data_IF_919036217274
#
_entry.id   IF_919036217274
#
_cell.length_a   1.000
_cell.length_b   1.000
_cell.length_c   1.000
_cell.angle_alpha   90.00
_cell.angle_beta   90.00
_cell.angle_gamma   90.00
#
_symmetry.space_group_name_H-M   'P 1'
#
loop_
_entity.id
_entity.type
_entity.pdbx_description
1 polymer ?
#
# COMPACT_ATOMS: atom_id res chain seq x y z
N UNK A 1 -30.19 34.47 -3.55
CA UNK A 1 -31.23 33.58 -3.15
C UNK A 1 -29.85 32.15 -3.64
N UNK A 2 -28.82 32.09 -3.25
CA UNK A 2 -27.94 30.97 -3.28
C UNK A 2 -27.21 30.52 -1.86
N UNK A 3 -27.46 30.73 -1.05
CA UNK A 3 -27.14 30.96 0.49
C UNK A 3 -27.52 29.62 0.87
N UNK A 4 -28.61 28.70 0.50
CA UNK A 4 -29.19 27.63 0.98
C UNK A 4 -29.06 26.11 0.46
N UNK A 5 -28.02 26.13 -0.60
CA UNK A 5 -27.34 25.19 -0.92
C UNK A 5 -26.00 24.42 -0.59
N UNK A 6 -25.29 25.26 -0.02
CA UNK A 6 -24.08 24.41 0.44
C UNK A 6 -24.58 24.09 1.99
N UNK A 7 -25.59 24.20 2.97
CA UNK A 7 -25.80 23.90 4.20
C UNK A 7 -26.45 22.72 3.84
N UNK A 8 -27.32 22.66 2.69
CA UNK A 8 -27.92 21.04 2.46
C UNK A 8 -26.95 20.14 2.44
N UNK A 9 -25.73 20.41 1.73
CA UNK A 9 -24.62 18.92 0.68
C UNK A 9 -24.25 18.41 2.11
N UNK A 10 -23.62 19.72 3.54
CA UNK A 10 -22.53 18.98 4.35
C UNK A 10 -23.41 17.82 4.98
N UNK A 11 -25.06 18.06 5.13
CA UNK A 11 -25.53 17.58 6.31
C UNK A 11 -25.75 16.40 5.95
N UNK A 12 -25.98 15.67 4.85
CA UNK A 12 -25.86 14.12 4.34
C UNK A 12 -24.72 12.85 4.58
N UNK A 13 -23.44 13.32 5.26
CA UNK A 13 -22.91 12.09 5.25
C UNK A 13 -22.58 12.62 7.17
N UNK A 14 -23.51 12.51 8.06
CA UNK A 14 -23.33 12.35 9.14
C UNK A 14 -23.39 10.81 9.75
N UNK A 15 -22.67 10.38 9.87
CA UNK A 15 -23.01 8.67 10.07
C UNK A 15 -23.52 8.67 11.69
N UNK A 16 -23.68 9.16 12.51
CA UNK A 16 -24.00 9.63 13.43
C UNK A 16 -25.16 8.71 13.70
N UNK A 17 -26.28 8.82 13.06
CA UNK A 17 -27.99 8.39 12.42
C UNK A 17 -28.01 6.57 11.80
N UNK A 18 -26.72 6.34 11.38
CA UNK A 18 -27.21 4.73 10.92
C UNK A 18 -26.92 4.15 12.34
N UNK A 19 -28.25 3.08 11.82
CA UNK A 19 -28.40 1.65 12.73
C UNK A 19 -27.37 1.07 13.33
N UNK A 20 -26.06 1.55 12.75
CA UNK A 20 -24.89 0.69 12.58
C UNK A 20 -24.14 1.40 14.34
N UNK A 21 -24.32 2.93 14.32
CA UNK A 21 -24.05 2.94 15.82
C UNK A 21 -24.67 2.38 17.08
N UNK A 22 -25.42 1.61 16.56
CA UNK A 22 -26.26 0.61 17.69
C UNK A 22 -25.71 -0.74 18.13
N UNK A 23 -24.80 -1.32 16.60
CA UNK A 23 -24.36 -2.64 16.94
C UNK A 23 -23.38 -2.57 17.83
N UNK A 24 -23.37 -3.62 18.88
CA UNK A 24 -22.55 -3.77 20.00
C UNK A 24 -21.42 -3.98 19.03
N UNK A 25 -19.88 -3.70 19.81
CA UNK A 25 -18.67 -3.79 18.48
C UNK A 25 -18.65 -5.22 18.88
N UNK A 26 -19.05 -6.35 19.38
CA UNK A 26 -18.78 -7.38 19.58
C UNK A 26 -19.31 -8.66 18.33
N UNK A 27 -20.29 -8.02 17.95
CA UNK A 27 -20.77 -8.22 16.44
C UNK A 27 -20.48 -7.85 14.91
N UNK A 28 -19.33 -6.46 15.62
CA UNK A 28 -18.45 -6.15 14.11
C UNK A 28 -17.48 -7.16 14.09
N UNK A 29 -16.49 -7.42 12.69
CA UNK A 29 -16.03 -7.92 12.91
C UNK A 29 -14.40 -7.58 12.86
N UNK A 30 -14.35 -6.64 13.63
CA UNK A 30 -13.32 -5.83 13.75
C UNK A 30 -12.16 -6.97 14.45
N UNK A 31 -11.11 -7.14 14.35
CA UNK A 31 -10.07 -8.30 15.23
C UNK A 31 -10.53 -9.29 14.88
N UNK A 32 -11.65 -9.94 13.83
CA UNK A 32 -11.75 -11.25 13.57
C UNK A 32 -10.86 -11.86 12.40
N UNK A 33 -10.32 -10.25 11.67
CA UNK A 33 -9.18 -11.26 10.24
C UNK A 33 -8.37 -12.23 10.88
N UNK A 34 -8.29 -13.03 10.23
CA UNK A 34 -7.00 -13.78 10.44
C UNK A 34 -5.34 -13.70 10.42
N UNK A 35 -5.40 -12.45 9.48
CA UNK A 35 -4.49 -11.47 9.71
C UNK A 35 -4.38 -10.51 10.91
N UNK A 36 -3.65 -11.21 12.05
CA UNK A 36 -3.18 -10.89 13.16
C UNK A 36 -1.56 -10.41 13.01
N UNK A 37 -1.39 -9.02 12.13
CA UNK A 37 -0.53 -8.94 11.72
C UNK A 37 0.21 -7.55 12.55
N UNK A 38 0.84 -8.32 13.87
CA UNK A 38 1.75 -7.81 14.64
C UNK A 38 3.01 -7.63 13.56
N UNK A 39 3.04 -6.71 12.11
CA UNK A 39 4.24 -6.51 11.96
C UNK A 39 4.22 -5.31 11.64
N UNK A 40 5.24 -4.55 12.15
CA UNK A 40 5.51 -3.13 11.86
C UNK A 40 5.75 -2.89 11.05
N UNK A 41 5.44 -1.64 10.69
CA UNK A 41 5.83 -1.10 9.07
C UNK A 41 7.34 -1.10 8.75
N UNK A 42 8.07 -0.93 9.83
CA UNK A 42 9.58 -1.51 9.63
C UNK A 42 10.01 -3.31 9.28
N UNK A 43 9.02 -4.19 9.03
CA UNK A 43 9.20 -5.03 9.08
C UNK A 43 8.95 -5.44 7.50
N UNK A 44 8.38 -4.60 6.75
CA UNK A 44 8.03 -4.63 5.49
C UNK A 44 9.00 -3.60 4.64
N UNK A 45 9.73 -2.73 5.46
CA UNK A 45 11.16 -2.37 4.62
C UNK A 45 12.32 -2.88 4.70
N UNK A 46 12.74 -4.05 5.63
CA UNK A 46 13.36 -4.79 5.31
C UNK A 46 13.46 -6.05 4.28
N UNK A 47 14.36 -5.90 3.72
CA UNK A 47 15.90 -5.13 3.74
C UNK A 47 16.54 -4.38 3.42
N UNK A 48 15.81 -3.38 2.43
CA UNK A 48 16.15 -2.48 2.15
C UNK A 48 16.33 -1.30 2.95
N UNK A 49 16.50 -1.42 3.98
CA UNK A 49 17.07 -0.22 5.31
C UNK A 49 18.51 -1.13 6.22
N UNK A 50 18.31 -2.56 5.89
CA UNK A 50 19.58 -3.01 6.54
C UNK A 50 20.37 -3.15 5.24
N UNK A 51 20.09 -3.13 4.34
CA UNK A 51 20.79 -4.30 2.90
C UNK A 51 22.21 -3.01 3.08
N UNK A 52 23.21 -3.58 2.56
CA UNK A 52 24.54 -3.09 1.97
C UNK A 52 24.44 -2.31 0.99
N UNK A 53 24.83 -1.01 0.73
CA UNK A 53 24.61 0.40 -0.20
C UNK A 53 24.64 -0.51 -1.71
N UNK A 54 25.19 -1.62 -2.01
CA UNK A 54 25.22 -2.31 -3.32
C UNK A 54 23.64 -3.27 -3.77
N UNK A 55 23.56 -3.26 -2.47
CA UNK A 55 22.55 -4.27 -2.71
C UNK A 55 21.23 -3.62 -2.99
N UNK A 56 21.61 -2.42 -1.29
CA UNK A 56 20.38 -1.69 -1.55
C UNK A 56 19.85 -0.80 -2.62
N UNK A 57 20.86 -0.82 -3.54
CA UNK A 57 20.68 -0.10 -5.11
C UNK A 57 20.34 -0.96 -6.33
N UNK A 58 20.30 -2.32 -5.86
CA UNK A 58 20.09 -3.06 -6.61
C UNK A 58 18.13 -3.52 -6.30
N UNK A 59 17.90 -3.46 -5.19
CA UNK A 59 16.52 -3.43 -4.59
C UNK A 59 15.90 -2.14 -4.76
N UNK A 60 15.76 -1.09 -4.88
CA UNK A 60 15.34 0.36 -5.36
C UNK A 60 15.37 0.33 -6.99
N UNK A 61 16.08 0.03 -7.95
CA UNK A 61 16.19 -0.37 -9.24
C UNK A 61 15.72 -1.35 -9.43
N UNK A 62 15.30 -2.47 -9.05
CA UNK A 62 14.18 -3.85 -9.41
C UNK A 62 12.63 -2.80 -9.12
N UNK A 63 12.23 -2.40 -7.31
CA UNK A 63 11.24 -1.82 -7.34
C UNK A 63 10.86 -1.17 -8.68
N UNK A 64 11.73 -0.21 -8.49
CA UNK A 64 11.32 0.96 -9.89
C UNK A 64 10.23 0.52 -11.19
N UNK A 65 11.63 -0.63 -11.59
CA UNK A 65 11.29 -1.27 -13.03
C UNK A 65 9.81 -2.31 -12.96
N UNK A 66 9.44 -2.94 -11.17
CA UNK A 66 8.35 -3.71 -11.15
C UNK A 66 6.96 -2.74 -11.14
N UNK A 67 7.42 -1.41 -10.48
CA UNK A 67 6.26 -0.27 -9.97
C UNK A 67 5.94 -0.22 -12.00
N UNK A 68 6.92 0.06 -12.59
CA UNK A 68 6.55 0.53 -14.03
C UNK A 68 5.97 -0.30 -14.93
N UNK A 69 6.05 -1.67 -14.94
CA UNK A 69 5.31 -3.18 -15.14
C UNK A 69 3.96 -3.44 -14.81
N UNK A 70 3.96 -2.68 -13.51
CA UNK A 70 2.73 -2.93 -12.85
C UNK A 70 1.37 -3.14 -13.14
N UNK A 71 1.07 -2.19 -14.43
CA UNK A 71 -0.18 -2.17 -15.55
C UNK A 71 -0.13 -3.48 -16.03
N UNK A 72 1.32 -4.21 -16.76
CA UNK A 72 0.96 -5.29 -17.43
C UNK A 72 0.65 -6.63 -17.04
N UNK A 73 -0.30 -7.23 -17.54
CA UNK A 73 -0.50 -8.50 -16.65
C UNK A 73 0.38 -9.52 -16.88
N UNK A 74 1.50 -9.53 -17.89
CA UNK A 74 2.18 -10.13 -17.62
C UNK A 74 3.50 -9.37 -17.90
N UNK A 75 4.52 -9.12 -17.06
CA UNK A 75 5.62 -8.05 -17.41
C UNK A 75 6.79 -9.04 -18.42
N UNK A 76 7.36 -8.22 -19.36
CA UNK A 76 7.99 -8.87 -20.75
C UNK A 76 9.44 -8.17 -20.37
N UNK A 77 10.14 -9.40 -19.88
CA UNK A 77 11.84 -9.19 -20.11
C UNK A 77 12.04 -8.99 -18.37
N UNK A 78 11.37 -9.21 -17.40
CA UNK A 78 11.72 -8.64 -16.12
C UNK A 78 13.18 -9.14 -15.54
N UNK A 79 13.33 -10.57 -16.00
CA UNK A 79 14.46 -10.96 -15.56
C UNK A 79 15.71 -10.29 -16.10
N UNK A 80 15.53 -10.34 -17.96
CA UNK A 80 16.89 -9.39 -18.61
C UNK A 80 17.41 -8.18 -17.66
N UNK A 81 16.14 -7.28 -17.35
CA UNK A 81 16.22 -6.34 -16.92
C UNK A 81 16.79 -6.14 -15.09
N UNK A 82 16.22 -7.54 -14.70
CA UNK A 82 17.59 -7.57 -13.51
C UNK A 82 18.18 -8.26 -13.15
N UNK A 83 19.00 -8.88 -14.17
CA UNK A 83 20.00 -9.31 -14.80
C UNK A 83 20.81 -8.29 -14.94
N UNK A 84 20.50 -7.37 -15.97
CA UNK A 84 21.37 -5.81 -16.15
C UNK A 84 21.69 -5.40 -15.16
N UNK A 85 20.97 -5.34 -14.33
CA UNK A 85 20.73 -4.22 -12.87
C UNK A 85 22.15 -4.92 -11.87
N UNK A 86 21.37 -6.00 -11.81
CA UNK A 86 23.01 -6.97 -10.87
C UNK A 86 24.38 -6.54 -11.21
N UNK A 87 24.21 -6.81 -13.01
CA UNK A 87 26.03 -7.32 -13.26
C UNK A 87 26.31 -5.26 -13.52
N UNK A 88 25.50 -4.34 -13.51
CA UNK A 88 25.53 -2.96 -13.26
C UNK A 88 26.73 -2.67 -11.88
N UNK A 89 25.17 -3.28 -10.95
CA UNK A 89 25.99 -3.21 -9.54
C UNK A 89 27.09 -3.72 -8.55
N UNK A 90 27.68 -4.88 -9.71
CA UNK A 90 28.75 -5.75 -9.25
C UNK A 90 29.26 -5.69 -10.10
N UNK A 91 29.96 -4.11 -9.97
CA UNK A 91 31.87 -4.34 -11.57
C UNK A 91 32.77 -4.49 -10.33
#
# INVERSE_FOLDING_TARGET
>A
MTENLHENLIMAFRYEDSAIAAVPTSILAEKRSPYQTHQEFSDVQQPITSAPPEVRQIIERVLEIEKDKLYMRAPRHINDDILKIIKEAIV
#
